data_IF_160494995888
#
_entry.id   IF_160494995888
#
_cell.length_a   1.000
_cell.length_b   1.000
_cell.length_c   1.000
_cell.angle_alpha   90.00
_cell.angle_beta   90.00
_cell.angle_gamma   90.00
#
_symmetry.space_group_name_H-M   'P 1'
#
loop_
_entity.id
_entity.type
_entity.pdbx_description
1 polymer ?
#
# COMPACT_ATOMS: atom_id res chain seq x y z
N UNK A 1 12.09 -0.05 8.56
CA UNK A 1 11.53 0.48 7.09
C UNK A 1 12.60 1.25 6.54
N UNK A 2 12.63 1.36 4.98
CA UNK A 2 13.45 2.09 4.44
C UNK A 2 12.44 2.59 3.32
N UNK A 3 12.43 3.99 2.58
CA UNK A 3 12.02 4.88 1.75
C UNK A 3 12.76 5.09 0.71
N UNK A 4 12.68 5.04 -0.81
CA UNK A 4 13.87 5.14 -1.53
C UNK A 4 12.86 5.81 -2.71
N UNK A 5 13.42 6.99 -3.13
CA UNK A 5 12.52 7.92 -4.18
C UNK A 5 12.88 7.41 -5.51
N UNK A 6 12.55 6.84 -6.24
CA UNK A 6 12.35 6.26 -7.83
C UNK A 6 12.04 7.31 -8.88
N UNK A 7 11.05 8.59 -9.15
CA UNK A 7 11.01 9.17 -9.83
C UNK A 7 9.95 10.31 -9.33
N UNK A 8 10.17 11.61 -10.02
CA UNK A 8 9.39 12.96 -9.42
C UNK A 8 8.66 13.60 -10.43
N UNK A 9 8.14 14.32 -10.79
CA UNK A 9 7.57 14.77 -11.79
C UNK A 9 8.00 16.15 -11.97
N UNK A 10 8.93 16.71 -12.92
CA UNK A 10 9.51 18.17 -13.62
C UNK A 10 8.22 19.19 -13.40
N UNK A 11 7.03 18.72 -13.45
CA UNK A 11 6.11 20.00 -14.46
C UNK A 11 4.77 20.00 -12.60
N UNK A 12 5.24 18.98 -11.77
CA UNK A 12 4.42 18.79 -10.27
C UNK A 12 5.08 18.39 -8.96
N UNK A 13 4.18 17.98 -8.03
CA UNK A 13 4.76 17.62 -6.88
C UNK A 13 4.22 16.13 -6.50
N UNK A 14 4.47 15.38 -7.74
CA UNK A 14 4.54 14.02 -7.96
C UNK A 14 5.47 12.95 -8.29
N UNK A 15 5.48 12.01 -6.65
CA UNK A 15 6.83 11.13 -6.44
C UNK A 15 6.05 10.05 -6.64
N UNK A 16 7.22 8.88 -7.22
CA UNK A 16 6.97 8.01 -7.19
C UNK A 16 8.38 6.91 -6.32
N UNK A 17 8.12 6.08 -5.17
CA UNK A 17 9.23 5.73 -4.77
C UNK A 17 8.37 4.32 -3.95
N UNK A 18 9.47 3.53 -3.63
CA UNK A 18 9.04 2.64 -2.84
C UNK A 18 9.67 2.24 -1.47
N UNK A 19 8.44 1.79 -0.89
CA UNK A 19 8.95 1.22 0.80
C UNK A 19 9.03 -0.16 1.02
N UNK A 20 10.10 -0.30 1.54
CA UNK A 20 10.79 -1.50 1.80
C UNK A 20 10.27 -1.53 3.35
N UNK A 21 9.24 -2.33 4.00
CA UNK A 21 9.02 -3.19 5.41
C UNK A 21 9.68 -4.48 5.61
N UNK A 22 9.74 -5.28 6.70
CA UNK A 22 9.81 -6.29 6.78
C UNK A 22 9.20 -7.37 6.49
N UNK A 23 7.53 -7.02 5.87
CA UNK A 23 7.15 -7.82 5.22
C UNK A 23 6.74 -7.62 3.89
N UNK A 24 7.54 -6.83 3.00
CA UNK A 24 7.78 -6.76 1.87
C UNK A 24 7.97 -5.28 1.25
N UNK A 25 8.02 -4.94 0.08
CA UNK A 25 8.05 -3.90 -0.40
C UNK A 25 6.49 -3.53 -1.20
N UNK A 26 6.13 -1.69 -0.89
CA UNK A 26 5.32 -1.37 -1.40
C UNK A 26 5.19 -0.11 -2.23
N UNK A 27 5.19 -0.05 -3.29
CA UNK A 27 5.04 0.89 -4.07
C UNK A 27 4.10 2.57 -4.03
N UNK A 28 4.55 3.16 -4.37
CA UNK A 28 3.96 4.98 -4.16
C UNK A 28 3.88 5.60 -5.13
N UNK A 29 3.20 6.60 -5.53
CA UNK A 29 1.79 6.27 -4.56
C UNK A 29 0.63 5.23 -4.23
N UNK A 30 0.25 5.05 -3.24
CA UNK A 30 -0.59 3.86 -3.06
C UNK A 30 -2.08 4.38 -1.92
N UNK A 31 -3.20 3.75 -2.24
CA UNK A 31 -4.21 4.08 -1.48
C UNK A 31 -4.60 2.48 -0.58
N UNK A 32 -4.46 2.53 0.33
CA UNK A 32 -4.66 1.48 1.62
C UNK A 32 -6.04 1.14 1.89
N UNK A 33 -6.25 -0.22 1.97
CA UNK A 33 -7.76 -0.50 2.47
C UNK A 33 -7.81 -0.37 3.94
N UNK A 34 -8.85 -0.09 4.53
CA UNK A 34 -9.12 -0.19 6.16
C UNK A 34 -9.54 -1.20 6.39
N UNK A 35 -9.06 -1.88 7.38
CA UNK A 35 -9.25 -3.30 8.10
C UNK A 35 -9.54 -2.40 9.82
N UNK A 36 -10.87 -2.84 10.37
CA UNK A 36 -11.26 -2.73 11.16
C UNK A 36 -11.49 -3.71 12.04
N UNK A 37 -11.79 -4.69 13.08
CA UNK A 37 -12.05 -5.21 13.98
C UNK A 37 -11.36 -6.97 13.37
N UNK A 38 -9.57 -6.33 12.85
CA UNK A 38 -9.16 -7.78 12.37
C UNK A 38 -9.86 -8.40 10.83
N UNK A 39 -10.59 -7.57 10.08
CA UNK A 39 -11.13 -7.59 9.04
C UNK A 39 -11.14 -5.92 7.74
N UNK A 40 -11.31 -6.37 6.85
CA UNK A 40 -11.63 -5.86 5.59
C UNK A 40 -13.04 -5.95 5.49
N UNK A 41 -13.98 -4.97 5.63
CA UNK A 41 -15.70 -5.44 5.98
C UNK A 41 -15.70 -5.56 4.08
N UNK A 42 -16.69 -7.10 4.22
CA UNK A 42 -17.49 -7.45 2.83
C UNK A 42 -16.42 -7.48 1.70
N UNK A 43 -14.60 -7.77 2.31
CA UNK A 43 -13.88 -8.36 1.26
C UNK A 43 -13.11 -9.56 1.84
N UNK A 44 -13.05 -10.54 1.20
CA UNK A 44 -12.12 -12.07 1.10
C UNK A 44 -10.69 -11.50 1.22
N UNK A 45 -9.89 -12.26 2.10
CA UNK A 45 -8.43 -12.14 2.17
C UNK A 45 -8.11 -12.13 0.91
N UNK A 46 -8.55 -13.30 0.03
CA UNK A 46 -7.78 -13.89 -1.00
C UNK A 46 -8.27 -12.62 -2.35
N UNK A 47 -9.42 -12.15 -2.15
CA UNK A 47 -9.87 -10.99 -3.22
C UNK A 47 -8.78 -10.20 -3.13
N UNK A 48 -8.54 -9.48 -1.71
CA UNK A 48 -7.30 -8.09 -1.26
C UNK A 48 -5.95 -8.65 -1.48
N UNK A 49 -5.71 -9.89 -1.84
CA UNK A 49 -4.27 -10.31 -2.08
C UNK A 49 -4.41 -10.77 -4.05
N UNK A 50 -5.37 -11.41 -4.57
CA UNK A 50 -5.21 -12.32 -5.97
C UNK A 50 -5.74 -11.20 -6.97
N UNK A 51 -7.02 -10.32 -6.40
CA UNK A 51 -7.87 -9.60 -7.51
C UNK A 51 -7.32 -7.91 -7.31
N UNK A 52 -6.92 -7.68 -5.70
CA UNK A 52 -6.29 -6.45 -6.09
C UNK A 52 -5.60 -5.72 -5.68
N UNK A 53 -4.67 -6.75 -5.40
CA UNK A 53 -3.25 -7.05 -5.36
C UNK A 53 -2.81 -5.93 -4.13
N UNK A 54 -3.55 -5.55 -2.99
CA UNK A 54 -3.08 -4.93 -1.66
C UNK A 54 -1.52 -4.95 -1.26
N UNK A 55 -1.00 -4.29 -1.32
CA UNK A 55 0.22 -4.14 -0.91
C UNK A 55 0.44 -3.88 0.81
N UNK A 56 -0.09 -3.08 0.94
CA UNK A 56 -0.27 -2.83 2.62
C UNK A 56 -2.10 -2.69 2.90
N UNK A 57 -2.38 -2.90 3.73
CA UNK A 57 -3.86 -2.87 4.33
C UNK A 57 -4.00 -1.87 5.56
N UNK A 58 -4.61 -0.50 6.26
CA UNK A 58 -4.14 -0.61 7.54
C UNK A 58 -5.30 -0.61 8.28
N UNK A 59 -4.92 -0.81 9.76
CA UNK A 59 -5.94 -1.85 10.60
C UNK A 59 -5.75 -0.69 11.69
N UNK A 60 -7.08 -0.71 11.66
CA UNK A 60 -7.47 0.50 12.98
C UNK A 60 -6.95 -0.32 14.61
N UNK A 61 -6.74 0.36 15.41
CA UNK A 61 -6.37 0.30 16.95
C UNK A 61 -7.61 -0.06 17.39
#
# INVERSE_FOLDING_TARGET
MKFTLQANDPLSKARAGTVTTAHGEIQTPIFMPVGTAGTVKAVHQRELKEDIDAQIILGNT
#
